data_IF_261713483256
#
_entry.id   IF_261713483256
#
_cell.length_a   1.000
_cell.length_b   1.000
_cell.length_c   1.000
_cell.angle_alpha   90.00
_cell.angle_beta   90.00
_cell.angle_gamma   90.00
#
_symmetry.space_group_name_H-M   'P 1'
#
loop_
_entity.id
_entity.type
_entity.pdbx_description
1 polymer ?
#
# COMPACT_ATOMS: atom_id res chain seq x y z
N UNK A 1 -19.87 5.33 4.47
CA UNK A 1 -19.62 4.47 5.42
C UNK A 1 -20.37 2.93 4.56
N UNK A 2 -19.77 2.99 3.88
CA UNK A 2 -20.04 2.12 2.67
C UNK A 2 -18.94 2.06 1.22
N UNK A 3 -17.25 1.67 1.16
CA UNK A 3 -17.36 0.25 0.75
C UNK A 3 -15.86 -0.73 1.72
N UNK A 4 -15.97 -0.69 2.77
CA UNK A 4 -14.64 -1.27 3.31
C UNK A 4 -14.91 -2.76 3.18
N UNK A 5 -15.86 -3.18 3.10
CA UNK A 5 -16.21 -4.79 2.66
C UNK A 5 -15.94 -5.42 1.95
N UNK A 6 -15.54 -5.10 0.49
CA UNK A 6 -15.34 -5.80 -0.71
C UNK A 6 -14.26 -5.66 -1.09
N UNK A 7 -13.03 -5.20 -1.32
CA UNK A 7 -11.79 -5.32 -1.17
C UNK A 7 -10.33 -6.01 -0.33
N UNK A 8 -11.38 -6.72 0.65
CA UNK A 8 -10.59 -7.61 1.39
C UNK A 8 -9.74 -9.04 0.24
N UNK A 9 -8.56 -8.94 0.73
CA UNK A 9 -7.96 -10.19 0.69
C UNK A 9 -7.85 -11.04 1.72
N UNK A 10 -8.22 -12.18 1.15
CA UNK A 10 -8.94 -13.23 2.50
C UNK A 10 -7.25 -13.99 3.14
N UNK A 11 -6.24 -12.70 3.60
CA UNK A 11 -5.31 -13.76 3.80
C UNK A 11 -5.09 -14.44 5.14
N UNK A 12 -5.08 -13.66 6.28
CA UNK A 12 -5.03 -13.49 7.66
C UNK A 12 -5.90 -12.84 8.28
N UNK A 13 -5.67 -13.18 10.11
CA UNK A 13 -6.43 -12.46 10.80
C UNK A 13 -5.89 -11.28 11.14
N UNK A 14 -4.27 -11.52 11.18
CA UNK A 14 -3.24 -10.37 11.57
C UNK A 14 -3.14 -9.47 10.29
N UNK A 15 -3.33 -9.80 8.91
CA UNK A 15 -3.49 -8.89 7.91
C UNK A 15 -4.75 -7.44 8.24
N UNK A 16 -5.84 -8.35 8.90
CA UNK A 16 -7.24 -7.59 8.43
C UNK A 16 -7.12 -6.73 10.05
N UNK A 17 -6.38 -7.11 11.34
CA UNK A 17 -6.11 -6.32 12.41
C UNK A 17 -5.05 -5.22 12.19
N UNK A 18 -4.11 -5.60 11.27
CA UNK A 18 -3.59 -4.18 11.03
C UNK A 18 -4.11 -3.40 10.42
N UNK A 19 -4.81 -3.58 9.24
CA UNK A 19 -6.13 -2.42 8.34
C UNK A 19 -7.09 -2.09 8.72
N UNK A 20 -7.72 -2.60 10.14
CA UNK A 20 -8.49 -2.54 11.53
C UNK A 20 -8.22 -1.42 12.43
N UNK A 21 -6.69 -1.50 12.57
CA UNK A 21 -6.13 -0.77 13.50
C UNK A 21 -6.02 0.78 13.54
N UNK A 22 -7.15 1.25 14.43
CA UNK A 22 -7.54 3.14 14.35
C UNK A 22 -6.57 3.88 15.05
N UNK A 23 -6.21 3.45 16.44
CA UNK A 23 -5.77 4.38 16.99
C UNK A 23 -4.21 4.58 16.96
N UNK A 24 -3.69 4.55 15.86
CA UNK A 24 -2.44 5.16 14.94
C UNK A 24 -2.44 5.47 13.33
N UNK A 25 -1.59 5.86 12.89
CA UNK A 25 -1.57 6.02 11.68
C UNK A 25 -1.19 4.49 11.03
N UNK A 26 -1.62 4.13 10.08
CA UNK A 26 -1.78 2.24 9.79
C UNK A 26 -0.56 2.42 9.33
N UNK A 27 0.68 1.57 9.58
CA UNK A 27 1.82 1.36 8.73
C UNK A 27 1.77 0.34 7.69
N UNK A 28 0.19 0.06 7.17
CA UNK A 28 -0.12 -0.84 6.13
C UNK A 28 -1.33 -0.46 5.83
N UNK A 29 -1.99 0.16 4.62
CA UNK A 29 -3.29 0.87 4.43
C UNK A 29 -3.44 0.19 3.08
N UNK A 30 -5.06 0.84 2.64
CA UNK A 30 -5.29 0.71 1.28
C UNK A 30 -5.01 2.05 0.60
N UNK A 31 -4.20 2.28 -0.52
CA UNK A 31 -4.23 3.62 -0.79
C UNK A 31 -5.46 3.46 -1.85
N UNK A 32 -6.11 4.82 -2.31
CA UNK A 32 -6.97 5.38 -2.84
C UNK A 32 -7.08 4.75 -4.61
N UNK A 33 -5.92 4.18 -4.79
CA UNK A 33 -5.73 2.82 -6.16
C UNK A 33 -5.98 1.83 -5.91
N UNK A 34 -6.58 1.33 -5.01
CA UNK A 34 -7.06 0.42 -4.32
C UNK A 34 -5.74 -0.97 -4.34
N UNK A 35 -4.79 -0.61 -4.07
CA UNK A 35 -3.23 -1.38 -3.62
C UNK A 35 -2.74 -1.18 -2.23
N UNK A 36 -2.44 -1.99 -2.17
CA UNK A 36 -2.37 -2.18 -0.60
C UNK A 36 -0.46 -1.65 -0.67
N UNK A 37 -0.52 -0.88 0.41
CA UNK A 37 1.23 0.10 0.94
C UNK A 37 1.38 -0.65 2.12
N UNK A 38 2.47 -0.65 2.54
CA UNK A 38 3.31 -0.51 3.87
C UNK A 38 4.35 0.92 3.81
N UNK A 39 3.81 1.45 4.77
CA UNK A 39 5.19 2.40 5.14
C UNK A 39 6.31 1.90 5.69
N UNK A 40 7.61 2.33 5.03
CA UNK A 40 8.56 1.01 5.13
C UNK A 40 9.90 2.58 5.08
N UNK A 41 9.58 3.57 5.33
CA UNK A 41 10.57 4.66 6.08
C UNK A 41 9.93 6.05 6.14
N UNK A 42 10.53 7.28 6.30
CA UNK A 42 10.27 8.67 6.64
C UNK A 42 11.28 8.73 5.61
N UNK A 43 11.06 10.10 4.54
CA UNK A 43 11.72 10.91 3.88
C UNK A 43 11.89 12.26 4.86
N UNK A 44 12.72 13.26 5.28
CA UNK A 44 13.54 14.54 5.50
C UNK A 44 12.69 15.15 4.06
N UNK A 45 11.75 16.08 4.44
CA UNK A 45 11.37 16.71 3.76
C UNK A 45 11.71 18.76 4.31
N UNK A 46 11.96 19.58 3.24
CA UNK A 46 12.12 20.22 3.94
C UNK A 46 10.55 21.65 5.10
N UNK A 47 9.71 21.05 4.95
CA UNK A 47 8.49 21.22 5.03
C UNK A 47 8.63 20.52 6.71
N UNK A 48 7.59 21.13 8.09
CA UNK A 48 7.78 20.62 9.23
C UNK A 48 7.12 19.77 9.78
N UNK A 49 6.65 18.63 8.79
CA UNK A 49 6.82 17.16 8.53
C UNK A 49 7.30 16.18 7.72
N UNK A 50 7.69 15.41 7.79
CA UNK A 50 7.97 14.04 7.38
C UNK A 50 7.60 13.49 6.68
N UNK A 51 7.83 13.25 5.44
CA UNK A 51 6.88 12.70 4.41
C UNK A 51 7.33 11.06 4.82
N UNK A 52 5.72 10.29 4.32
CA UNK A 52 6.17 8.58 4.61
C UNK A 52 6.64 8.18 3.25
N UNK A 53 7.10 7.52 3.42
CA UNK A 53 7.76 6.39 1.88
C UNK A 53 6.97 5.09 2.55
N UNK A 54 5.85 4.70 0.96
CA UNK A 54 4.96 3.67 0.80
C UNK A 54 5.26 3.07 -0.33
N UNK A 55 5.59 1.57 0.21
CA UNK A 55 5.70 0.66 -0.95
C UNK A 55 4.33 -0.67 -1.18
N UNK A 56 4.18 -0.90 -2.27
CA UNK A 56 3.13 -1.47 -2.53
C UNK A 56 3.53 -3.04 -2.10
N UNK A 57 2.49 -3.74 -1.26
CA UNK A 57 3.10 -5.24 -0.52
C UNK A 57 2.03 -5.85 -1.59
N UNK A 58 3.52 -7.20 -2.31
CA UNK A 58 2.49 -8.07 -3.10
C UNK A 58 2.60 -9.40 -2.19
N UNK A 59 3.15 -9.64 -1.17
CA UNK A 59 2.77 -10.58 -0.29
C UNK A 59 2.38 -10.39 1.19
N UNK A 60 1.56 -11.22 1.94
CA UNK A 60 1.43 -10.68 2.89
C UNK A 60 2.59 -10.66 4.24
N UNK A 61 3.26 -9.89 4.73
CA UNK A 61 4.17 -9.66 5.73
C UNK A 61 3.24 -11.06 7.36
N UNK A 62 2.34 -11.16 7.37
CA UNK A 62 2.71 -12.35 8.17
C UNK A 62 2.15 -13.63 7.76
N UNK A 63 1.76 -14.33 6.57
CA UNK A 63 1.51 -15.55 6.48
C UNK A 63 2.05 -15.89 5.00
N UNK A 64 2.54 -14.65 4.14
CA UNK A 64 3.24 -15.07 2.95
C UNK A 64 2.55 -15.36 1.62
N UNK A 65 1.49 -15.31 2.23
CA UNK A 65 0.46 -15.66 0.83
C UNK A 65 -0.14 -14.02 -0.21
N UNK A 66 0.27 -14.57 -1.40
CA UNK A 66 0.10 -13.46 -2.45
C UNK A 66 -1.14 -12.72 -2.31
N UNK A 67 -0.96 -11.47 -2.57
CA UNK A 67 -1.85 -10.56 -1.98
C UNK A 67 -2.39 -9.52 -3.37
N UNK A 68 -1.41 -9.12 -3.81
CA UNK A 68 -1.52 -8.61 -5.09
C UNK A 68 -0.17 -8.64 -6.44
N UNK A 69 0.15 -8.62 -7.88
CA UNK A 69 0.85 -8.69 -8.52
C UNK A 69 1.13 -7.63 -9.21
N UNK A 70 2.05 -7.30 -9.24
CA UNK A 70 2.97 -6.18 -10.18
C UNK A 70 2.27 -5.74 -11.37
N UNK A 71 1.69 -6.37 -12.09
CA UNK A 71 0.62 -6.31 -12.98
C UNK A 71 -0.64 -5.37 -12.85
N UNK A 72 -1.29 -6.07 -12.10
CA UNK A 72 -2.58 -4.98 -10.88
C UNK A 72 -1.92 -4.26 -10.30
N UNK A 73 -1.12 -4.03 -9.60
CA UNK A 73 -0.26 -2.48 -9.08
C UNK A 73 -0.30 -1.89 -10.06
N UNK A 74 0.98 -2.33 -10.83
CA UNK A 74 1.07 -0.89 -12.56
C UNK A 74 -0.49 -0.81 -13.31
N UNK A 75 -1.53 -1.18 -13.15
CA UNK A 75 -2.76 -1.52 -14.51
C UNK A 75 -3.65 -0.30 -13.02
N UNK A 76 -3.71 -0.38 -11.70
CA UNK A 76 -4.10 0.36 -10.34
C UNK A 76 -3.27 1.56 -10.56
N UNK A 77 -2.48 1.63 -10.10
CA UNK A 77 -1.21 3.06 -9.85
C UNK A 77 -1.30 3.99 -10.92
N UNK A 78 -1.10 3.10 -12.02
CA UNK A 78 -1.02 3.54 -13.41
C UNK A 78 -2.38 4.74 -13.92
N UNK A 79 -3.64 4.24 -13.26
CA UNK A 79 -4.43 4.21 -14.10
C UNK A 79 -5.12 6.43 -13.85
N UNK A 80 -4.00 6.67 -12.88
CA UNK A 80 -4.32 8.10 -12.43
C UNK A 80 -2.98 9.05 -12.27
N UNK A 81 -1.72 8.16 -12.62
CA UNK A 81 -0.58 8.74 -13.16
C UNK A 81 -0.21 8.67 -14.84
N UNK A 82 -0.09 9.77 -15.02
CA UNK A 82 0.35 10.87 -16.09
C UNK A 82 1.73 10.51 -15.92
N UNK A 83 2.14 9.85 -17.35
CA UNK A 83 3.33 9.14 -16.77
C UNK A 83 4.83 9.94 -16.48
N UNK A 84 5.27 8.60 -15.16
CA UNK A 84 7.36 9.18 -15.70
C UNK A 84 7.60 7.98 -16.31
N UNK A 85 8.52 7.73 -16.98
CA UNK A 85 9.60 6.30 -17.40
C UNK A 85 10.47 6.52 -16.51
N UNK A 86 10.43 5.96 -15.46
CA UNK A 86 12.28 6.05 -14.67
C UNK A 86 12.63 4.79 -14.95
N UNK A 87 13.62 5.35 -15.67
CA UNK A 87 14.16 4.34 -16.53
C UNK A 87 15.07 3.04 -15.66
N UNK A 88 15.87 1.98 -15.80
CA UNK A 88 16.60 0.90 -14.95
C UNK A 88 17.30 1.80 -14.27
N UNK A 89 17.65 1.88 -12.89
CA UNK A 89 18.86 2.37 -12.73
C UNK A 89 19.83 1.40 -12.32
N UNK A 90 20.92 1.32 -12.89
CA UNK A 90 22.00 0.77 -13.23
C UNK A 90 22.72 0.72 -11.75
#
# INVERSE_FOLDING_TARGET
>A
MAEAGKAFGSCCEELKEALEGGDFDPLITVGPDEVIYMTVGLVDLEEDEPGLVDHPLFFCPFCGTKLQTPEEVRAKAGADGDGEDQPPQV
#
